data_IF_981173898840
#
_entry.id   IF_981173898840
#
_cell.length_a   1.000
_cell.length_b   1.000
_cell.length_c   1.000
_cell.angle_alpha   90.00
_cell.angle_beta   90.00
_cell.angle_gamma   90.00
#
_symmetry.space_group_name_H-M   'P 1'
#
loop_
_entity.id
_entity.type
_entity.pdbx_description
1 polymer ?
#
# COMPACT_ATOMS: atom_id res chain seq x y z
N UNK A 1 14.80 -9.98 -5.29
CA UNK A 1 13.30 -9.41 -5.46
C UNK A 1 14.09 -8.06 -6.04
N UNK A 2 13.94 -7.37 -6.81
CA UNK A 2 14.71 -6.10 -6.98
C UNK A 2 13.87 -5.02 -6.08
N UNK A 3 13.86 -3.78 -5.87
CA UNK A 3 13.47 -2.93 -4.82
C UNK A 3 12.90 -2.03 -5.10
N UNK A 4 12.29 -2.06 -6.88
CA UNK A 4 11.29 -2.00 -7.70
C UNK A 4 9.87 -3.08 -8.04
N UNK A 5 10.13 -4.44 -7.38
CA UNK A 5 9.06 -4.89 -7.33
C UNK A 5 8.54 -4.92 -5.77
N UNK A 6 9.83 -4.52 -4.67
CA UNK A 6 9.21 -4.69 -3.37
C UNK A 6 8.66 -3.38 -3.32
N UNK A 7 8.71 -2.10 -4.11
CA UNK A 7 7.79 -0.82 -3.96
C UNK A 7 6.39 -1.03 -4.87
N UNK A 8 6.68 -1.82 -5.67
CA UNK A 8 5.39 -2.43 -6.75
C UNK A 8 4.54 -3.26 -5.60
N UNK A 9 5.09 -3.78 -4.78
CA UNK A 9 3.85 -4.85 -4.16
C UNK A 9 3.62 -4.35 -2.89
N UNK A 10 4.68 -3.40 -2.25
CA UNK A 10 3.97 -2.85 -0.80
C UNK A 10 2.81 -1.37 -1.46
N UNK A 11 3.19 -0.73 -2.40
CA UNK A 11 2.65 0.05 -2.68
C UNK A 11 1.24 -0.26 -3.43
N UNK A 12 0.76 -1.08 -3.89
CA UNK A 12 -0.34 -2.23 -4.40
C UNK A 12 -1.13 -2.82 -3.05
N UNK A 13 -0.51 -3.14 -1.57
CA UNK A 13 -1.43 -3.19 -0.15
C UNK A 13 -1.83 -2.15 0.04
N UNK A 14 -1.34 -1.11 -0.14
CA UNK A 14 -1.20 0.59 0.71
C UNK A 14 -2.54 1.03 -0.37
N UNK A 15 -2.91 0.81 -1.61
CA UNK A 15 -3.85 1.41 -2.58
C UNK A 15 -5.04 0.34 -2.64
N UNK A 16 -4.77 -0.95 -1.83
CA UNK A 16 -5.63 -2.37 -1.90
C UNK A 16 -6.49 -1.40 -0.63
N UNK A 17 -5.78 -1.70 0.65
CA UNK A 17 -6.11 -0.95 1.59
C UNK A 17 -7.32 0.66 1.43
N UNK A 18 -6.29 1.62 1.23
CA UNK A 18 -6.98 3.11 0.42
C UNK A 18 -8.55 2.95 0.13
N UNK A 19 -8.78 1.75 -0.57
CA UNK A 19 -9.86 1.78 -1.66
C UNK A 19 -11.10 1.83 -0.73
N UNK A 20 -10.61 0.70 0.10
CA UNK A 20 -11.47 0.05 1.13
C UNK A 20 -11.45 0.74 1.67
N UNK A 21 -10.89 1.93 2.81
CA UNK A 21 -10.93 2.66 4.14
C UNK A 21 -11.76 3.93 3.02
N UNK A 22 -11.60 4.81 2.09
CA UNK A 22 -12.38 5.45 1.20
C UNK A 22 -14.06 5.14 1.12
N UNK A 23 -14.33 3.78 0.71
CA UNK A 23 -15.25 3.24 0.31
C UNK A 23 -16.57 3.25 0.92
N UNK A 24 -16.06 2.41 2.85
CA UNK A 24 -15.96 2.56 3.91
C UNK A 24 -16.54 3.64 4.69
N UNK A 25 -15.58 4.67 4.47
CA UNK A 25 -16.02 6.43 4.99
C UNK A 25 -16.93 6.99 4.08
N UNK A 26 -16.95 6.39 2.96
CA UNK A 26 -18.33 7.16 1.86
C UNK A 26 -19.68 6.39 2.15
N UNK A 27 -19.18 5.27 2.71
CA UNK A 27 -20.81 4.61 3.30
C UNK A 27 -21.80 5.14 4.29
N UNK A 28 -20.11 5.54 5.52
CA UNK A 28 -21.16 5.93 6.86
C UNK A 28 -21.20 7.15 6.29
N UNK A 29 -21.44 8.02 5.69
CA UNK A 29 -21.67 9.48 5.09
C UNK A 29 -23.23 9.30 4.68
N UNK A 30 -24.37 9.98 5.06
CA UNK A 30 -26.06 10.35 4.72
C UNK A 30 -25.60 10.40 3.11
N UNK A 31 -26.39 9.85 2.64
CA UNK A 31 -26.57 10.28 0.41
C UNK A 31 -27.15 11.40 0.54
N UNK A 32 -27.17 12.42 1.56
CA UNK A 32 -27.07 13.85 0.88
C UNK A 32 -25.95 14.54 1.13
N UNK A 33 -24.93 14.21 1.51
CA UNK A 33 -23.72 14.46 2.36
C UNK A 33 -22.41 14.51 1.11
N UNK A 34 -22.40 16.40 0.52
CA UNK A 34 -21.38 16.33 -0.81
C UNK A 34 -20.36 15.45 -1.01
N UNK A 35 -19.79 15.24 0.22
CA UNK A 35 -18.42 14.57 0.60
C UNK A 35 -18.16 13.04 0.25
N UNK A 36 -19.34 12.40 0.02
CA UNK A 36 -19.65 11.39 -0.20
C UNK A 36 -19.30 10.74 -1.30
N UNK A 37 -19.96 11.79 -2.64
CA UNK A 37 -19.05 11.37 -3.65
C UNK A 37 -17.73 11.29 -3.98
N UNK A 38 -17.27 12.27 -3.56
CA UNK A 38 -15.90 12.75 -3.78
C UNK A 38 -15.03 11.24 -3.19
N UNK A 39 -15.66 11.00 -1.79
CA UNK A 39 -14.93 9.74 -1.44
C UNK A 39 -14.86 8.46 -2.37
N UNK A 40 -16.33 8.21 -2.61
CA UNK A 40 -16.09 7.04 -4.15
C UNK A 40 -15.08 7.54 -5.20
N UNK A 41 -15.48 8.78 -5.43
CA UNK A 41 -14.25 9.25 -6.29
C UNK A 41 -13.23 8.62 -6.09
N UNK A 42 -12.74 9.20 -4.86
CA UNK A 42 -10.89 8.74 -4.71
C UNK A 42 -10.96 6.97 -4.44
N UNK A 43 -11.90 5.96 -3.67
CA UNK A 43 -11.70 4.88 -3.51
C UNK A 43 -11.91 3.69 -5.23
N UNK A 44 -12.26 4.39 -6.25
CA UNK A 44 -12.08 4.35 -7.33
C UNK A 44 -10.68 4.43 -7.97
N UNK A 45 -10.17 5.81 -7.91
CA UNK A 45 -8.50 5.94 -8.06
C UNK A 45 -7.98 4.68 -7.56
N UNK A 46 -7.96 4.80 -5.74
CA UNK A 46 -7.04 3.78 -5.75
C UNK A 46 -7.17 2.53 -6.37
N UNK A 47 -8.51 2.09 -6.52
CA UNK A 47 -8.31 0.74 -6.78
C UNK A 47 -7.87 0.58 -8.18
N UNK A 48 -7.54 1.61 -9.11
CA UNK A 48 -6.97 1.62 -10.28
C UNK A 48 -5.49 1.69 -10.16
N UNK A 49 -5.42 2.20 -9.26
CA UNK A 49 -3.85 2.36 -8.65
C UNK A 49 -3.10 1.30 -8.69
N UNK A 50 -3.84 0.06 -7.29
CA UNK A 50 -3.32 -0.97 -6.99
C UNK A 50 -3.73 -2.11 -8.29
N UNK A 51 -4.48 -1.83 -9.00
CA UNK A 51 -4.98 -2.72 -10.78
C UNK A 51 -3.41 -2.40 -11.50
N UNK A 52 -3.08 -1.03 -11.58
CA UNK A 52 -2.05 -0.87 -12.22
C UNK A 52 -0.91 -1.46 -11.65
N UNK A 53 -0.56 -1.61 -10.52
CA UNK A 53 0.76 -2.32 -9.49
C UNK A 53 0.62 -3.53 -9.63
N UNK A 54 -0.25 -4.16 -10.06
CA UNK A 54 -0.13 -5.18 -10.05
C UNK A 54 0.05 -5.77 -11.40
N UNK A 55 -0.13 -5.28 -12.18
CA UNK A 55 0.07 -5.57 -13.85
C UNK A 55 1.43 -5.28 -14.32
N UNK A 56 1.91 -4.08 -13.63
CA UNK A 56 3.29 -3.72 -13.68
C UNK A 56 4.27 -4.93 -13.32
N UNK A 57 3.68 -5.48 -11.47
CA UNK A 57 4.52 -6.53 -11.02
C UNK A 57 4.69 -7.67 -11.55
N UNK A 58 3.49 -7.71 -12.22
CA UNK A 58 3.29 -9.48 -13.43
C UNK A 58 4.27 -9.55 -14.46
N UNK A 59 4.30 -8.37 -15.07
CA UNK A 59 5.17 -8.08 -16.10
C UNK A 59 6.33 -8.42 -15.97
N UNK A 60 7.06 -7.80 -14.95
CA UNK A 60 8.34 -7.84 -14.02
C UNK A 60 8.66 -9.16 -13.47
N UNK A 61 7.97 -9.88 -13.41
CA UNK A 61 7.81 -10.98 -13.13
C UNK A 61 7.64 -12.47 -13.97
N UNK A 62 7.60 -12.35 -14.68
CA UNK A 62 6.76 -13.15 -15.86
C UNK A 62 5.76 -14.47 -15.50
N UNK A 63 5.50 -14.34 -13.94
CA UNK A 63 4.17 -15.13 -13.22
C UNK A 63 3.64 -14.42 -12.72
N UNK A 64 2.07 -14.92 -13.08
CA UNK A 64 1.17 -14.20 -12.32
C UNK A 64 1.16 -14.56 -10.86
N UNK A 65 1.47 -15.98 -10.72
CA UNK A 65 1.59 -16.59 -9.33
C UNK A 65 2.69 -15.75 -8.33
N UNK A 66 4.15 -15.68 -9.06
CA UNK A 66 4.73 -14.79 -8.08
C UNK A 66 4.67 -13.22 -7.76
N UNK A 67 3.68 -12.60 -8.58
CA UNK A 67 3.25 -11.36 -8.18
C UNK A 67 2.51 -11.72 -7.43
N UNK A 68 1.68 -12.39 -7.17
CA UNK A 68 0.30 -12.66 -5.97
C UNK A 68 0.95 -13.43 -4.63
N UNK A 69 2.50 -14.26 -4.60
CA UNK A 69 2.89 -14.57 -3.38
C UNK A 69 3.20 -13.47 -3.12
N UNK A 70 3.89 -12.58 -3.59
CA UNK A 70 4.39 -11.10 -2.96
C UNK A 70 3.29 -10.19 -2.27
N UNK A 71 2.59 -10.29 -3.15
CA UNK A 71 1.27 -9.04 -2.59
C UNK A 71 1.15 -10.12 -1.29
N UNK A 72 0.96 -11.17 -1.50
CA UNK A 72 0.09 -11.66 -0.17
C UNK A 72 1.31 -11.76 1.18
N UNK A 73 2.61 -12.06 1.06
CA UNK A 73 4.13 -11.79 1.87
C UNK A 73 3.63 -10.46 2.56
N UNK A 74 3.40 -9.46 1.56
CA UNK A 74 3.45 -8.05 2.15
C UNK A 74 1.92 -7.89 3.21
N UNK A 75 0.77 -8.02 2.68
CA UNK A 75 -0.44 -8.38 3.23
C UNK A 75 -0.08 -8.72 4.74
N UNK A 76 0.41 -10.03 5.20
CA UNK A 76 1.10 -10.59 6.18
C UNK A 76 1.96 -9.89 7.26
N UNK A 77 2.70 -8.94 6.68
CA UNK A 77 4.09 -8.70 7.33
C UNK A 77 2.89 -7.06 7.63
N UNK A 78 2.34 -6.57 7.18
CA UNK A 78 1.16 -5.14 7.51
C UNK A 78 0.53 -5.95 8.40
N UNK A 79 -0.38 -7.23 8.63
CA UNK A 79 -0.82 -7.51 9.52
C UNK A 79 -0.35 -7.45 11.00
N UNK A 80 1.07 -8.42 10.81
CA UNK A 80 1.63 -8.39 11.72
C UNK A 80 2.40 -7.37 12.58
N UNK A 81 2.41 -6.52 11.74
CA UNK A 81 3.12 -4.84 12.41
C UNK A 81 2.02 -4.64 12.83
N UNK A 82 0.95 -4.36 12.29
CA UNK A 82 -0.19 -3.89 13.02
C UNK A 82 -0.60 -4.85 14.54
N UNK A 83 -0.77 -6.19 14.62
CA UNK A 83 -1.17 -6.71 15.95
C UNK A 83 0.08 -6.59 16.66
N UNK A 84 0.99 -5.91 16.11
CA UNK A 84 2.34 -6.06 17.47
C UNK A 84 2.10 -4.69 17.72
N UNK A 85 1.99 -3.90 16.94
CA UNK A 85 1.59 -2.01 17.54
C UNK A 85 0.58 -2.25 18.52
N UNK A 86 -0.69 -2.54 17.93
CA UNK A 86 -1.78 -2.80 19.10
C UNK A 86 -1.54 -3.48 20.28
N UNK A 87 -1.33 -5.07 20.47
CA UNK A 87 -0.76 -5.40 21.43
C UNK A 87 0.25 -4.90 22.27
N UNK A 88 1.22 -4.12 22.11
CA UNK A 88 2.13 -4.05 22.26
C UNK A 88 1.50 -2.36 22.94
N UNK A 89 1.17 -1.42 22.48
CA UNK A 89 -0.04 -0.69 23.17
C UNK A 89 -1.13 -0.96 24.04
N UNK A 90 -1.46 -2.05 24.11
CA UNK A 90 -2.91 -2.58 24.53
C UNK A 90 -2.04 -3.11 26.45
N UNK A 91 -0.96 -3.74 26.46
CA UNK A 91 -0.54 -4.65 26.96
C UNK A 91 0.80 -4.04 27.59
N UNK A 92 1.31 -2.81 27.45
CA UNK A 92 2.78 -2.16 27.95
C UNK A 92 2.33 -1.00 27.79
N UNK A 93 2.45 0.28 28.74
CA UNK A 93 2.15 1.40 29.04
C UNK A 93 3.21 2.30 28.27
N UNK A 94 4.11 1.71 27.46
CA UNK A 94 5.35 2.42 27.19
C UNK A 94 4.96 2.81 24.91
N UNK A 95 5.65 4.00 24.99
CA UNK A 95 5.72 4.40 24.13
C UNK A 95 5.95 3.59 22.88
N UNK A 96 5.21 3.51 21.53
CA UNK A 96 4.77 2.41 20.76
C UNK A 96 5.89 3.36 19.67
N UNK A 97 7.59 2.58 19.60
CA UNK A 97 8.52 3.17 18.38
C UNK A 97 7.98 2.58 17.64
N UNK A 98 7.19 3.15 16.24
CA UNK A 98 6.58 2.39 14.80
C UNK A 98 8.41 1.90 14.72
N UNK A 99 8.42 0.78 13.78
CA UNK A 99 9.84 0.29 13.03
C UNK A 99 10.63 1.20 12.38
N UNK A 100 11.51 1.80 12.26
CA UNK A 100 12.04 3.16 11.72
C UNK A 100 12.31 1.94 10.33
N UNK A 101 11.48 2.26 8.93
CA UNK A 101 11.63 2.02 7.83
C UNK A 101 13.88 2.25 7.62
N UNK A 102 14.23 1.82 6.91
CA UNK A 102 15.64 1.81 7.18
C UNK A 102 15.67 3.00 5.75
N UNK A 103 16.62 4.25 6.03
CA UNK A 103 16.68 5.35 5.10
C UNK A 103 16.12 5.19 3.90
N UNK A 104 15.68 5.07 2.41
CA UNK A 104 15.73 4.70 1.26
C UNK A 104 17.50 5.14 0.83
N UNK A 105 18.81 4.36 0.42
CA UNK A 105 19.56 4.31 -0.17
C UNK A 105 19.71 5.42 -1.48
N UNK A 106 20.34 6.69 -1.37
CA UNK A 106 20.38 7.66 -2.21
C UNK A 106 20.45 7.18 -3.48
N UNK A 107 18.92 7.12 -4.15
CA UNK A 107 18.96 7.11 -5.31
C UNK A 107 20.07 8.48 -6.06
N UNK A 108 20.86 8.54 -6.55
CA UNK A 108 21.73 9.18 -7.37
C UNK A 108 21.29 8.68 -8.71
N UNK A 109 19.95 9.86 -9.17
CA UNK A 109 19.69 10.58 -10.56
C UNK A 109 20.74 10.85 -11.35
N UNK A 110 21.47 9.53 -12.47
CA UNK A 110 22.27 9.89 -13.05
C UNK A 110 21.66 9.87 -14.34
N UNK A 111 21.02 11.03 -14.68
CA UNK A 111 20.27 11.53 -15.93
C UNK A 111 21.24 11.91 -16.75
N UNK A 112 21.47 11.20 -17.36
CA UNK A 112 22.68 11.53 -18.67
C UNK A 112 21.70 11.77 -19.84
N UNK A 113 21.68 12.85 -20.31
CA UNK A 113 20.34 13.06 -21.34
C UNK A 113 21.61 14.12 -22.39
N UNK A 114 21.97 12.46 -23.51
CA UNK A 114 22.92 13.11 -24.49
C UNK A 114 21.71 13.17 -25.20
N UNK A 115 22.02 14.59 -26.01
CA UNK A 115 21.40 15.25 -27.29
C UNK A 115 22.01 14.82 -28.47
#
# INVERSE_FOLDING_TARGET
MSSLQMMMATTHVLEADAQHDFARMARALPPSDPLRSGLVGIALDEGRHAAYLREALVRKMSRASSAQAQIEMFKERKAQAVFKVVLEGLLGGSQVVPPRLSKPAAVEEQVSIAA
#
